data_IF_789059143946
#
_entry.id   IF_789059143946
#
_cell.length_a   1.000
_cell.length_b   1.000
_cell.length_c   1.000
_cell.angle_alpha   90.00
_cell.angle_beta   90.00
_cell.angle_gamma   90.00
#
_symmetry.space_group_name_H-M   'P 1'
#
loop_
_entity.id
_entity.type
_entity.pdbx_description
1 polymer ?
#
# COMPACT_ATOMS: atom_id res chain seq x y z
N UNK A 1 -5.64 16.61 10.75
CA UNK A 1 -4.59 17.44 10.56
C UNK A 1 -4.00 16.31 9.87
N UNK A 2 -2.79 17.26 8.45
CA UNK A 2 -2.03 16.40 7.72
C UNK A 2 -0.81 16.09 7.31
N UNK A 3 0.08 15.19 7.77
CA UNK A 3 1.14 15.69 7.79
C UNK A 3 1.79 14.87 6.81
N UNK A 4 3.05 14.33 5.74
CA UNK A 4 3.34 13.93 5.12
C UNK A 4 5.12 13.86 5.90
N UNK A 5 5.54 12.75 6.15
CA UNK A 5 6.56 12.72 7.12
C UNK A 5 8.06 12.10 5.86
N UNK A 6 9.03 12.45 5.80
CA UNK A 6 9.81 12.20 4.80
C UNK A 6 11.59 11.88 5.70
N UNK A 7 11.74 11.09 5.30
CA UNK A 7 13.22 10.86 6.16
C UNK A 7 14.40 10.56 4.64
N UNK A 8 14.92 12.23 5.07
CA UNK A 8 15.60 12.95 3.55
C UNK A 8 16.91 13.04 4.09
N UNK A 9 17.72 13.02 2.75
CA UNK A 9 19.33 12.64 3.00
C UNK A 9 19.69 14.16 2.98
N UNK A 10 19.00 15.04 2.07
CA UNK A 10 18.58 16.54 1.81
C UNK A 10 17.11 17.18 1.58
N UNK A 11 16.96 18.04 2.34
CA UNK A 11 16.20 19.15 1.99
C UNK A 11 16.20 20.82 1.91
N UNK A 12 16.60 21.40 1.06
CA UNK A 12 16.92 22.81 0.63
C UNK A 12 15.32 23.71 0.52
N UNK A 13 15.18 24.55 0.94
CA UNK A 13 14.16 25.53 0.43
C UNK A 13 14.34 27.15 0.28
N UNK A 14 13.75 27.74 -0.45
CA UNK A 14 14.42 28.95 -0.87
C UNK A 14 13.12 29.62 -1.23
N UNK A 15 12.57 30.96 -0.32
CA UNK A 15 11.47 31.99 -0.16
C UNK A 15 11.72 32.65 -1.40
N UNK A 16 10.93 32.56 -1.92
CA UNK A 16 10.55 33.17 -3.56
C UNK A 16 9.45 34.53 -3.24
N UNK A 17 8.88 34.23 -3.29
CA UNK A 17 7.80 35.67 -3.04
C UNK A 17 6.28 35.30 -2.24
N UNK A 18 5.78 35.96 -1.40
CA UNK A 18 5.25 35.85 -0.85
C UNK A 18 3.28 35.60 -1.27
N UNK A 19 2.76 34.81 -0.30
CA UNK A 19 1.90 33.98 -1.19
C UNK A 19 0.28 34.37 -0.66
N UNK A 20 0.26 34.95 0.79
CA UNK A 20 -0.88 34.97 2.16
C UNK A 20 -0.67 36.09 2.31
N UNK A 21 -1.82 36.70 2.62
CA UNK A 21 -1.69 37.98 3.69
C UNK A 21 -0.98 37.69 4.87
N UNK A 22 -1.46 36.78 5.50
CA UNK A 22 -0.28 36.64 6.76
C UNK A 22 1.00 35.54 6.28
N UNK A 23 1.71 36.04 6.32
CA UNK A 23 3.04 35.58 6.41
C UNK A 23 3.84 35.78 7.29
N UNK A 24 5.21 35.19 7.23
CA UNK A 24 6.38 34.84 8.51
C UNK A 24 7.18 36.01 7.79
N UNK A 25 8.20 36.72 8.10
CA UNK A 25 9.53 37.95 7.26
C UNK A 25 10.68 36.85 7.92
N UNK A 26 11.49 36.74 6.52
CA UNK A 26 12.72 35.61 6.44
C UNK A 26 13.52 36.38 5.39
N UNK A 27 14.71 36.30 5.77
CA UNK A 27 15.48 36.51 4.68
C UNK A 27 15.50 35.07 3.46
N UNK A 28 15.66 36.17 2.18
CA UNK A 28 15.70 35.50 0.66
C UNK A 28 16.67 34.69 0.62
N UNK A 29 17.40 33.20 1.00
CA UNK A 29 17.88 32.86 0.99
C UNK A 29 18.06 31.14 0.72
N UNK A 30 18.71 30.47 0.38
CA UNK A 30 18.58 28.75 0.59
C UNK A 30 18.80 28.37 1.71
N UNK A 31 18.20 27.95 2.64
CA UNK A 31 17.69 27.23 3.73
C UNK A 31 18.05 25.47 3.40
N UNK A 32 19.27 25.05 3.69
CA UNK A 32 20.13 23.43 3.32
C UNK A 32 19.99 22.87 4.87
N UNK A 33 19.20 21.58 4.90
CA UNK A 33 19.26 21.15 5.87
C UNK A 33 19.62 18.97 5.66
N UNK A 34 20.92 18.98 6.14
CA UNK A 34 21.13 17.39 5.28
C UNK A 34 20.42 16.47 6.44
N UNK A 35 20.18 15.02 6.13
CA UNK A 35 19.99 13.86 6.86
C UNK A 35 18.81 14.18 8.30
N UNK A 36 17.63 14.63 7.63
CA UNK A 36 16.75 15.04 8.69
C UNK A 36 15.58 14.17 8.13
N UNK A 37 14.58 14.41 9.16
CA UNK A 37 12.80 14.15 8.96
C UNK A 37 12.09 15.28 8.85
N UNK A 38 11.53 15.68 7.39
CA UNK A 38 10.94 16.62 7.23
C UNK A 38 9.61 16.32 7.59
N UNK A 39 8.92 16.95 7.73
CA UNK A 39 7.58 17.44 7.81
C UNK A 39 6.94 17.98 7.04
N UNK A 40 6.16 18.22 5.81
CA UNK A 40 5.36 18.99 5.20
C UNK A 40 3.67 18.82 5.91
N UNK A 41 3.67 19.73 6.49
CA UNK A 41 2.45 20.16 7.34
C UNK A 41 1.27 20.53 6.96
N UNK A 42 -0.23 20.02 6.60
CA UNK A 42 -1.05 20.36 6.29
C UNK A 42 -2.09 21.15 7.70
N UNK A 43 -2.47 21.80 7.58
CA UNK A 43 -3.43 22.19 8.98
C UNK A 43 -5.33 22.40 8.55
N UNK A 44 -6.00 21.70 9.03
CA UNK A 44 -7.45 21.31 8.02
C UNK A 44 -8.49 22.04 9.12
N UNK A 45 -9.54 22.62 8.79
CA UNK A 45 -10.84 23.58 9.21
C UNK A 45 -10.85 23.27 10.60
N UNK A 46 -10.98 21.69 11.11
CA UNK A 46 -11.33 21.32 12.00
C UNK A 46 -10.22 21.16 13.26
N UNK A 47 -9.37 21.30 12.75
CA UNK A 47 -7.61 21.01 13.44
C UNK A 47 -8.05 21.68 15.14
N UNK A 48 -7.22 21.25 15.91
CA UNK A 48 -7.22 21.64 17.36
C UNK A 48 -6.09 21.62 17.92
N UNK A 49 -5.56 22.93 18.96
CA UNK A 49 -4.02 22.84 19.56
C UNK A 49 -3.53 21.67 19.76
N UNK A 50 -4.50 21.06 20.45
CA UNK A 50 -3.89 19.74 21.35
C UNK A 50 -3.34 19.34 20.33
N UNK A 51 -3.33 18.54 18.94
CA UNK A 51 -3.01 17.78 18.18
C UNK A 51 -1.26 18.28 18.01
N UNK A 52 -0.79 19.49 18.16
CA UNK A 52 0.53 19.71 17.78
C UNK A 52 1.30 18.83 18.84
N UNK A 53 1.01 18.01 20.27
CA UNK A 53 1.09 17.83 21.00
C UNK A 53 1.72 16.19 20.52
N UNK A 54 0.70 15.63 19.68
CA UNK A 54 0.38 14.50 19.20
C UNK A 54 1.23 13.92 18.03
N UNK A 55 1.69 15.06 17.17
CA UNK A 55 2.39 14.95 15.87
C UNK A 55 3.59 15.05 16.21
N UNK A 56 4.35 16.28 17.60
CA UNK A 56 5.54 16.36 17.84
C UNK A 56 5.99 14.88 18.55
N UNK A 57 5.16 14.31 19.51
CA UNK A 57 5.41 13.09 19.95
C UNK A 57 5.86 11.74 18.95
N UNK A 58 5.11 11.54 17.96
CA UNK A 58 5.02 10.74 17.37
C UNK A 58 6.35 11.02 16.25
N UNK A 59 6.58 12.05 15.97
CA UNK A 59 7.76 12.26 15.32
C UNK A 59 9.22 12.09 15.73
N UNK A 60 8.91 12.61 17.06
CA UNK A 60 9.97 12.09 18.00
C UNK A 60 10.30 10.88 18.10
N UNK A 61 9.09 9.80 18.57
CA UNK A 61 9.61 8.39 18.49
C UNK A 61 10.14 7.85 17.06
N UNK A 62 9.46 8.08 16.00
CA UNK A 62 9.81 7.69 14.81
C UNK A 62 11.46 8.21 14.62
N UNK A 63 11.84 9.45 15.06
CA UNK A 63 12.93 10.11 14.94
C UNK A 63 14.06 9.08 15.78
N UNK A 64 13.41 9.26 17.00
CA UNK A 64 14.52 7.69 17.71
C UNK A 64 14.87 6.29 17.17
N UNK A 65 13.78 5.93 16.87
CA UNK A 65 13.67 4.63 16.15
C UNK A 65 15.10 4.56 15.34
N UNK A 66 14.87 5.40 14.28
CA UNK A 66 15.48 6.05 13.48
C UNK A 66 17.02 6.67 13.44
N UNK A 67 16.88 6.93 14.56
CA UNK A 67 18.38 7.77 14.82
C UNK A 67 18.72 9.34 14.12
N UNK A 68 17.70 9.43 14.08
CA UNK A 68 17.58 11.13 13.23
C UNK A 68 17.62 11.77 14.11
N UNK A 69 18.53 13.46 13.98
CA UNK A 69 18.71 14.33 14.82
C UNK A 69 18.28 15.66 14.42
N UNK A 70 17.82 15.59 13.29
CA UNK A 70 17.15 17.26 12.45
C UNK A 70 16.13 16.97 11.97
N UNK A 71 15.24 17.72 12.22
CA UNK A 71 13.66 18.19 11.97
C UNK A 71 13.25 19.53 11.11
N UNK A 72 12.89 18.97 10.21
CA UNK A 72 12.68 20.17 9.11
C UNK A 72 10.65 20.06 9.51
N UNK A 73 10.17 21.04 9.66
CA UNK A 73 8.85 21.53 9.54
C UNK A 73 8.39 22.29 8.84
N UNK A 74 7.88 21.88 7.75
CA UNK A 74 7.41 22.90 6.18
C UNK A 74 5.86 22.93 6.37
N UNK A 75 5.66 24.35 6.20
CA UNK A 75 3.76 24.51 6.18
C UNK A 75 3.51 24.02 4.77
N UNK A 76 2.62 22.99 4.55
CA UNK A 76 2.08 22.87 2.63
C UNK A 76 0.41 22.47 2.86
N UNK A 77 0.39 23.61 2.56
CA UNK A 77 -1.57 23.26 2.07
C UNK A 77 -1.60 22.55 1.17
N UNK A 78 -0.82 21.67 0.39
CA UNK A 78 -1.51 20.80 -0.71
C UNK A 78 -2.23 19.02 -0.36
N UNK A 79 -1.65 19.24 1.01
CA UNK A 79 -1.96 17.60 1.58
C UNK A 79 -3.57 17.54 1.52
N UNK A 80 -4.42 19.16 1.77
CA UNK A 80 -5.99 18.69 1.74
C UNK A 80 -6.35 19.65 1.05
N UNK A 81 -7.89 19.61 1.02
CA UNK A 81 -8.76 20.30 0.28
C UNK A 81 -9.59 21.19 1.90
N UNK A 82 -9.12 20.86 2.24
CA UNK A 82 -10.36 21.25 3.65
C UNK A 82 -9.15 21.99 4.68
N UNK A 83 -8.34 23.20 4.07
CA UNK A 83 -8.04 24.24 4.54
C UNK A 83 -8.30 24.89 6.14
N UNK A 84 -7.91 24.99 7.16
CA UNK A 84 -7.91 25.94 8.28
C UNK A 84 -7.44 27.58 7.18
N UNK A 85 -8.47 28.39 7.91
CA UNK A 85 -7.78 29.79 7.83
C UNK A 85 -6.39 29.98 9.03
N UNK A 86 -5.69 31.47 7.35
CA UNK A 86 -4.13 31.37 7.81
C UNK A 86 -3.76 31.40 9.53
N UNK A 87 -4.59 32.50 10.37
CA UNK A 87 -4.37 32.67 11.75
C UNK A 87 -4.09 31.21 12.36
N UNK A 88 -5.33 30.32 12.02
CA UNK A 88 -5.66 29.53 12.80
C UNK A 88 -4.02 28.31 12.39
N UNK A 89 -3.70 27.96 11.46
CA UNK A 89 -3.09 27.00 10.78
C UNK A 89 -1.35 28.04 11.41
N UNK A 90 -1.13 29.27 11.45
CA UNK A 90 -0.16 29.59 11.58
C UNK A 90 0.32 29.49 13.80
N UNK A 91 -0.87 29.53 13.91
CA UNK A 91 -1.15 29.12 15.27
C UNK A 91 -0.87 28.07 15.73
N UNK A 92 -1.00 26.83 15.35
CA UNK A 92 -0.76 25.34 15.30
C UNK A 92 0.17 25.17 15.31
N UNK A 93 1.07 25.43 13.93
CA UNK A 93 2.05 25.43 13.51
C UNK A 93 2.99 26.09 14.12
N UNK A 94 2.79 27.17 15.12
CA UNK A 94 3.90 28.17 15.84
C UNK A 94 3.96 27.09 17.46
N UNK A 95 2.73 26.45 17.72
CA UNK A 95 2.64 25.51 18.65
C UNK A 95 3.70 23.69 18.86
N UNK A 96 3.28 23.22 17.54
CA UNK A 96 4.50 22.25 17.05
C UNK A 96 5.83 22.75 17.37
N UNK A 97 6.18 24.07 16.09
CA UNK A 97 7.87 24.71 16.60
C UNK A 97 7.61 25.18 17.45
N UNK A 98 7.49 25.53 18.64
CA UNK A 98 7.54 25.40 20.35
C UNK A 98 7.85 24.55 21.41
N UNK A 99 6.73 23.48 20.70
CA UNK A 99 7.19 22.02 21.06
C UNK A 99 7.94 20.93 21.29
N UNK A 100 8.55 20.96 19.73
CA UNK A 100 9.45 20.67 18.65
C UNK A 100 10.48 21.00 19.65
N UNK A 101 11.31 22.45 19.71
CA UNK A 101 12.37 22.85 20.21
C UNK A 101 12.72 22.75 21.55
N UNK A 102 11.54 22.59 22.62
CA UNK A 102 11.85 22.29 24.07
C UNK A 102 12.66 20.40 23.83
N UNK A 103 12.61 20.28 22.96
CA UNK A 103 13.19 18.69 23.03
C UNK A 103 15.17 18.95 22.44
N UNK A 104 15.90 17.90 22.71
CA UNK A 104 17.26 17.84 22.44
C UNK A 104 17.72 17.50 21.09
N UNK A 105 16.55 17.91 20.06
CA UNK A 105 16.64 17.79 18.73
C UNK A 105 17.06 19.02 17.87
N UNK A 106 17.78 19.22 17.23
CA UNK A 106 17.98 20.32 15.56
C UNK A 106 16.45 20.73 15.21
N UNK A 107 16.05 21.69 15.20
CA UNK A 107 14.96 21.54 14.67
C UNK A 107 14.52 23.08 13.44
N UNK A 108 14.27 22.84 12.87
CA UNK A 108 14.37 24.15 11.18
C UNK A 108 13.03 24.31 11.24
N UNK A 109 12.31 25.37 10.44
CA UNK A 109 10.77 25.81 9.49
C UNK A 109 11.39 26.14 8.65
N UNK A 110 10.36 26.13 7.83
CA UNK A 110 10.01 26.67 6.64
C UNK A 110 9.21 27.84 6.53
N UNK A 111 9.42 29.13 6.28
CA UNK A 111 8.44 30.35 6.72
C UNK A 111 6.98 30.01 6.09
N UNK A 112 6.15 30.80 6.36
CA UNK A 112 4.72 30.28 6.36
C UNK A 112 4.21 31.67 5.72
N UNK A 113 3.40 31.38 4.75
CA UNK A 113 3.08 32.19 3.48
C UNK A 113 3.96 32.44 2.42
N UNK A 114 4.84 32.12 2.01
CA UNK A 114 5.55 32.28 1.18
C UNK A 114 5.77 30.82 -0.10
N UNK A 115 5.19 31.29 -1.30
CA UNK A 115 5.80 30.45 -2.29
C UNK A 115 7.41 30.17 -2.44
N UNK A 116 7.63 28.82 -2.62
CA UNK A 116 8.95 28.43 -1.61
C UNK A 116 9.60 27.34 -3.11
N UNK A 117 10.87 27.51 -3.43
CA UNK A 117 11.56 26.53 -4.41
C UNK A 117 11.94 25.63 -3.22
N UNK A 118 11.59 24.20 -3.78
CA UNK A 118 11.56 23.00 -2.47
C UNK A 118 12.59 21.39 -3.34
N UNK A 119 13.89 21.27 -2.87
CA UNK A 119 14.29 20.18 -3.33
C UNK A 119 14.84 19.62 -2.07
N UNK A 120 14.32 17.73 -2.62
CA UNK A 120 14.08 16.91 -1.48
C UNK A 120 14.80 15.59 -2.16
N UNK A 121 15.44 14.90 -1.04
CA UNK A 121 15.87 13.66 -1.77
C UNK A 121 16.05 13.09 -0.63
N UNK A 122 14.58 11.97 -1.04
CA UNK A 122 14.32 11.12 -0.08
C UNK A 122 15.47 9.74 -0.17
N UNK A 123 15.56 9.41 0.91
CA UNK A 123 16.13 8.23 1.35
C UNK A 123 16.17 6.71 0.70
N UNK A 124 14.97 6.31 0.05
CA UNK A 124 14.21 5.36 -0.41
C UNK A 124 13.71 3.71 0.09
N UNK A 125 14.24 4.09 1.64
CA UNK A 125 13.77 2.85 2.22
C UNK A 125 12.06 2.95 2.73
N UNK A 126 11.57 1.58 3.09
CA UNK A 126 10.50 1.76 3.03
C UNK A 126 9.68 2.59 4.19
N UNK A 127 10.71 3.12 5.05
CA UNK A 127 9.57 4.03 6.31
C UNK A 127 10.09 5.19 6.06
N UNK A 128 10.48 5.73 4.31
CA UNK A 128 11.19 6.91 4.39
C UNK A 128 9.70 7.77 4.02
N UNK A 129 8.67 7.40 3.93
CA UNK A 129 7.53 7.95 3.57
C UNK A 129 6.69 7.84 3.83
N UNK A 130 5.73 8.70 4.37
CA UNK A 130 4.58 8.13 5.49
C UNK A 130 3.50 9.21 5.67
N UNK A 131 2.17 9.09 5.17
CA UNK A 131 1.33 10.18 5.57
C UNK A 131 0.61 9.96 6.97
N UNK A 132 0.36 10.59 7.31
CA UNK A 132 0.20 11.01 9.16
C UNK A 132 -1.21 11.57 8.93
N UNK A 133 -2.56 10.82 9.63
CA UNK A 133 -3.80 12.06 9.68
C UNK A 133 -3.61 11.67 11.29
N UNK A 134 -4.21 13.21 11.80
CA UNK A 134 -4.37 13.80 13.32
C UNK A 134 -5.74 14.43 13.22
N UNK A 135 -6.29 13.88 14.36
CA UNK A 135 -7.77 14.84 14.77
C UNK A 135 -9.31 13.99 14.36
N UNK A 136 -9.05 12.87 13.12
CA UNK A 136 -10.53 12.42 12.84
C UNK A 136 -10.50 11.26 14.09
N UNK A 137 -11.55 11.65 14.87
CA UNK A 137 -12.40 10.79 16.44
C UNK A 137 -13.36 10.52 15.47
N UNK A 138 -13.92 9.46 14.97
CA UNK A 138 -15.24 8.67 14.56
C UNK A 138 -14.86 8.52 13.12
N UNK A 139 -14.52 7.97 12.28
CA UNK A 139 -14.64 7.08 10.99
C UNK A 139 -13.26 6.55 10.55
N UNK A 140 -12.31 6.82 10.83
CA UNK A 140 -10.91 6.43 10.42
C UNK A 140 -10.72 5.73 11.24
N UNK A 141 -11.01 4.82 11.55
CA UNK A 141 -9.84 3.12 12.24
C UNK A 141 -8.67 3.43 11.36
N UNK A 142 -7.08 4.21 11.45
CA UNK A 142 -6.27 3.49 10.84
C UNK A 142 -6.35 2.19 10.52
N UNK A 143 -5.85 2.26 9.26
CA UNK A 143 -5.52 1.08 7.99
C UNK A 143 -4.78 0.34 9.20
N UNK A 144 -4.68 -0.76 9.77
CA UNK A 144 -4.33 -1.10 10.63
C UNK A 144 -2.88 -1.75 9.50
N UNK A 145 -1.96 -1.01 9.68
CA UNK A 145 -0.90 -1.46 8.69
C UNK A 145 -0.23 -2.73 9.15
N UNK A 146 -1.12 -3.50 9.19
CA UNK A 146 -1.16 -4.82 10.01
C UNK A 146 0.55 -5.27 10.28
N UNK A 147 0.27 -5.88 11.50
CA UNK A 147 1.48 -6.58 12.36
C UNK A 147 2.13 -7.14 10.93
N UNK A 148 1.41 -8.22 10.64
CA UNK A 148 1.88 -8.85 9.40
C UNK A 148 2.87 -8.45 8.10
N UNK A 149 2.80 -7.44 7.42
CA UNK A 149 3.07 -6.01 6.66
C UNK A 149 4.43 -5.68 7.40
N UNK A 150 4.60 -5.02 8.77
CA UNK A 150 5.68 -5.09 9.51
C UNK A 150 6.46 -6.24 9.85
N UNK A 151 5.80 -7.33 10.50
CA UNK A 151 6.84 -8.54 10.25
C UNK A 151 7.68 -9.00 8.62
N UNK A 152 6.83 -8.99 7.58
CA UNK A 152 7.43 -9.32 6.83
C UNK A 152 8.97 -8.76 6.13
N UNK A 153 8.92 -6.87 6.59
CA UNK A 153 10.00 -6.35 6.28
C UNK A 153 11.13 -7.02 7.45
N UNK A 154 10.76 -7.60 8.78
CA UNK A 154 11.98 -7.94 9.67
C UNK A 154 12.07 -9.58 9.04
N UNK A 155 11.74 -10.25 7.80
CA UNK A 155 11.98 -11.59 7.57
C UNK A 155 13.05 -11.78 6.64
N UNK A 156 14.19 -12.21 7.72
CA UNK A 156 14.94 -13.10 6.76
C UNK A 156 14.68 -13.96 5.69
N UNK A 157 14.21 -13.88 4.34
CA UNK A 157 14.80 -15.23 3.61
C UNK A 157 15.65 -16.33 3.41
N UNK A 158 15.73 -17.01 3.48
CA UNK A 158 16.92 -18.40 3.55
C UNK A 158 16.39 -18.64 1.48
N UNK A 159 17.04 -18.75 1.06
CA UNK A 159 16.71 -19.41 -0.60
C UNK A 159 17.69 -20.95 -0.36
N UNK A 160 16.76 -21.76 -1.14
CA UNK A 160 16.87 -23.54 -1.74
C UNK A 160 16.86 -23.80 -2.64
N UNK A 161 17.54 -24.61 -3.52
CA UNK A 161 16.98 -25.00 -4.94
C UNK A 161 16.70 -27.03 -4.05
N UNK A 162 15.31 -27.30 -4.32
CA UNK A 162 15.22 -28.49 -3.90
C UNK A 162 15.40 -29.29 -5.54
N UNK A 163 16.20 -29.79 -5.34
CA UNK A 163 16.31 -31.12 -6.50
C UNK A 163 15.09 -32.35 -6.49
N UNK A 164 15.06 -33.12 -7.92
CA UNK A 164 14.13 -34.00 -8.08
C UNK A 164 14.23 -35.13 -7.09
N UNK A 165 15.57 -35.48 -6.24
CA UNK A 165 15.89 -36.35 -5.35
C UNK A 165 15.24 -36.23 -4.05
N UNK A 166 14.98 -34.51 -3.53
CA UNK A 166 14.41 -34.10 -2.59
C UNK A 166 15.45 -33.63 -1.68
N UNK A 167 16.40 -33.28 -2.13
CA UNK A 167 17.62 -32.64 -1.27
C UNK A 167 17.58 -31.12 -1.45
N UNK A 168 18.10 -30.25 -0.05
CA UNK A 168 17.38 -28.77 -0.21
C UNK A 168 19.18 -28.19 -0.21
N UNK A 169 19.40 -27.49 -1.05
CA UNK A 169 20.48 -26.86 -1.23
C UNK A 169 20.67 -25.55 -1.00
N UNK A 170 21.28 -24.89 -0.32
CA UNK A 170 21.20 -23.30 -0.17
C UNK A 170 21.75 -22.49 -1.42
N UNK A 171 20.70 -21.40 -2.20
CA UNK A 171 21.37 -21.08 -3.41
C UNK A 171 22.97 -20.97 -3.44
N UNK A 172 23.36 -20.40 -2.73
CA UNK A 172 24.77 -19.97 -2.25
C UNK A 172 25.74 -21.00 -2.86
N UNK A 173 25.12 -22.04 -2.58
CA UNK A 173 26.01 -23.80 -2.59
C UNK A 173 25.60 -24.24 -3.95
N UNK A 174 24.94 -23.97 -5.05
CA UNK A 174 24.38 -24.96 -6.02
C UNK A 174 24.99 -24.30 -6.82
N UNK A 175 25.84 -25.46 -8.06
CA UNK A 175 25.89 -25.48 -9.02
C UNK A 175 25.24 -25.47 -10.50
N UNK A 176 24.54 -23.49 -10.95
CA UNK A 176 23.69 -23.43 -12.23
C UNK A 176 24.43 -24.16 -13.49
N UNK A 177 26.01 -24.93 -13.13
CA UNK A 177 26.35 -24.98 -14.93
C UNK A 177 25.45 -25.39 -15.17
N UNK A 178 25.02 -25.41 -16.92
CA UNK A 178 24.47 -26.03 -17.47
C UNK A 178 22.64 -25.60 -17.53
N UNK A 179 22.55 -24.84 -16.49
CA UNK A 179 20.98 -24.86 -16.03
C UNK A 179 20.77 -23.46 -15.68
N UNK A 180 20.77 -22.84 -17.08
CA UNK A 180 20.90 -21.23 -17.02
C UNK A 180 19.04 -20.74 -16.70
N UNK A 181 18.29 -21.70 -17.56
CA UNK A 181 16.86 -21.17 -16.96
C UNK A 181 16.68 -21.14 -15.64
N UNK A 182 17.21 -21.85 -14.75
CA UNK A 182 16.75 -21.67 -12.78
C UNK A 182 17.75 -21.11 -11.99
N UNK A 183 18.54 -20.11 -13.16
CA UNK A 183 20.18 -19.45 -12.42
C UNK A 183 18.85 -18.08 -12.69
N UNK A 184 18.61 -18.05 -14.15
CA UNK A 184 17.32 -16.75 -14.26
C UNK A 184 16.29 -16.96 -13.22
N UNK A 185 15.68 -17.82 -12.89
CA UNK A 185 14.25 -17.84 -12.25
C UNK A 185 14.90 -17.55 -11.20
N UNK A 186 15.80 -18.15 -10.38
CA UNK A 186 16.51 -18.14 -9.07
C UNK A 186 16.56 -16.47 -8.60
N UNK A 187 17.66 -15.70 -9.28
CA UNK A 187 17.94 -14.71 -9.38
C UNK A 187 16.45 -13.46 -9.68
N UNK A 188 15.89 -14.35 -10.31
CA UNK A 188 14.65 -13.09 -10.01
C UNK A 188 13.83 -12.63 -8.93
N UNK A 189 13.64 -14.28 -8.30
CA UNK A 189 12.51 -14.27 -7.56
C UNK A 189 13.28 -14.10 -6.14
N UNK A 190 14.87 -14.14 -5.97
CA UNK A 190 15.67 -13.25 -4.64
C UNK A 190 15.84 -11.63 -5.11
N UNK A 191 15.71 -10.92 -6.16
CA UNK A 191 15.58 -9.75 -6.43
C UNK A 191 14.68 -9.07 -5.70
N UNK A 192 13.53 -9.88 -5.64
CA UNK A 192 12.03 -9.45 -5.03
C UNK A 192 11.57 -7.96 -5.88
N UNK A 193 12.22 -7.49 -6.71
CA UNK A 193 11.66 -6.41 -7.80
C UNK A 193 10.44 -6.64 -8.69
N UNK A 194 9.38 -6.46 -7.94
CA UNK A 194 8.22 -6.36 -8.88
C UNK A 194 7.62 -5.21 -9.64
N UNK A 195 8.33 -4.50 -9.88
CA UNK A 195 8.47 -3.38 -10.07
C UNK A 195 8.46 -3.21 -11.88
N UNK A 196 7.21 -2.96 -12.54
CA UNK A 196 7.33 -2.75 -14.22
C UNK A 196 7.71 -1.20 -14.49
N UNK A 197 8.89 -1.70 -14.64
CA UNK A 197 9.69 -0.27 -14.95
C UNK A 197 9.10 0.65 -16.52
N UNK A 198 8.48 -0.65 -17.75
CA UNK A 198 7.83 -0.47 -19.14
C UNK A 198 6.75 -0.86 -19.06
N UNK A 199 5.70 -0.13 -19.21
CA UNK A 199 4.64 -0.81 -19.96
C UNK A 199 4.51 -2.57 -20.30
N UNK A 200 3.79 -3.92 -19.95
CA UNK A 200 4.27 -4.82 -20.77
C UNK A 200 3.50 -4.89 -22.57
N UNK A 201 4.43 -5.39 -23.60
CA UNK A 201 3.73 -4.89 -25.05
C UNK A 201 2.35 -5.65 -25.22
N UNK A 202 1.63 -6.78 -24.52
CA UNK A 202 0.43 -6.99 -24.68
C UNK A 202 -0.61 -5.95 -23.96
N UNK A 203 -0.36 -5.40 -23.34
CA UNK A 203 -1.19 -3.88 -22.53
C UNK A 203 -2.23 -3.23 -24.24
N UNK A 204 -0.79 -2.83 -24.70
CA UNK A 204 -1.05 -2.19 -26.23
C UNK A 204 -1.84 -3.21 -26.91
N UNK A 205 -2.02 -4.16 -26.96
CA UNK A 205 -2.41 -5.23 -28.28
C UNK A 205 -3.91 -5.43 -27.61
N UNK A 206 -3.93 -5.77 -26.11
CA UNK A 206 -5.13 -6.34 -25.51
C UNK A 206 -6.17 -5.29 -25.53
N UNK A 207 -5.70 -3.76 -26.19
CA UNK A 207 -6.64 -2.45 -26.43
C UNK A 207 -6.92 -2.23 -27.42
N UNK A 208 -5.57 -2.72 -28.54
CA UNK A 208 -5.68 -2.40 -29.91
C UNK A 208 -6.77 -3.75 -30.71
N UNK A 209 -6.79 -4.84 -30.10
CA UNK A 209 -7.54 -6.03 -30.25
C UNK A 209 -9.32 -5.78 -29.68
N UNK A 210 -9.24 -5.00 -29.01
CA UNK A 210 -10.50 -5.01 -27.87
C UNK A 210 -10.84 -6.45 -27.38
N UNK A 211 -9.52 -6.96 -26.90
CA UNK A 211 -9.84 -8.14 -25.87
C UNK A 211 -10.07 -7.89 -24.56
N UNK A 212 -9.52 -6.65 -23.92
CA UNK A 212 -9.44 -6.27 -22.61
C UNK A 212 -9.36 -4.60 -22.66
N UNK A 213 -9.52 -3.74 -21.62
CA UNK A 213 -9.51 -2.81 -21.81
C UNK A 213 -9.76 -2.03 -20.26
N UNK A 214 -9.14 -0.59 -19.88
CA UNK A 214 -8.98 -0.47 -18.11
C UNK A 214 -10.54 0.44 -18.49
N UNK A 215 -11.12 0.46 -17.60
CA UNK A 215 -12.40 1.17 -17.27
C UNK A 215 -12.41 2.49 -16.17
N UNK A 216 -12.39 3.80 -16.82
CA UNK A 216 -12.16 4.90 -16.12
C UNK A 216 -12.86 4.85 -14.60
N UNK A 217 -14.29 4.21 -14.67
CA UNK A 217 -15.43 4.35 -13.30
C UNK A 217 -15.11 3.19 -12.67
N UNK A 218 -13.89 2.49 -13.05
CA UNK A 218 -13.87 0.95 -12.18
C UNK A 218 -12.45 1.18 -11.13
N UNK A 219 -12.19 0.18 -10.55
CA UNK A 219 -11.17 -0.16 -9.92
C UNK A 219 -9.84 -0.79 -10.92
N UNK A 220 -8.65 0.05 -11.42
CA UNK A 220 -7.22 0.03 -12.13
C UNK A 220 -7.13 -2.47 -12.38
N UNK A 221 -7.35 -2.77 -11.56
CA UNK A 221 -7.55 -4.31 -10.72
C UNK A 221 -9.01 -5.30 -12.22
N UNK A 222 -10.14 -4.18 -12.04
CA UNK A 222 -11.04 -4.74 -12.71
C UNK A 222 -11.60 -3.81 -14.48
N UNK A 223 -10.81 -4.97 -15.35
CA UNK A 223 -10.95 -4.26 -16.53
C UNK A 223 -12.38 -5.19 -17.10
N UNK A 224 -12.84 -3.72 -18.21
CA UNK A 224 -13.77 -3.62 -19.36
C UNK A 224 -13.37 -4.88 -20.46
N UNK A 225 -14.30 -5.68 -20.86
CA UNK A 225 -14.08 -6.87 -21.88
C UNK A 225 -15.31 -6.48 -22.67
N UNK A 226 -14.86 -6.00 -23.98
CA UNK A 226 -15.28 -5.78 -25.67
C UNK A 226 -16.25 -7.07 -25.90
N UNK A 227 -17.16 -7.23 -26.73
CA UNK A 227 -17.55 -8.50 -27.20
C UNK A 227 -16.74 -9.76 -27.45
N UNK A 228 -15.80 -9.39 -28.10
CA UNK A 228 -14.39 -10.19 -29.03
C UNK A 228 -13.91 -10.72 -27.64
N UNK A 229 -13.57 -10.19 -26.68
CA UNK A 229 -12.96 -10.08 -25.12
C UNK A 229 -13.96 -11.29 -24.74
N UNK A 230 -15.11 -10.97 -24.08
CA UNK A 230 -15.90 -10.98 -23.77
C UNK A 230 -16.21 -12.83 -23.90
N UNK A 231 -15.83 -12.72 -25.74
CA UNK A 231 -16.13 -14.37 -26.28
C UNK A 231 -14.81 -15.26 -26.08
N UNK A 232 -13.66 -14.04 -26.17
CA UNK A 232 -12.79 -15.37 -25.88
C UNK A 232 -12.97 -15.96 -24.38
N UNK A 233 -12.94 -15.06 -23.29
CA UNK A 233 -12.88 -14.79 -22.27
C UNK A 233 -14.00 -16.11 -21.92
N UNK A 234 -14.78 -16.11 -22.28
CA UNK A 234 -16.08 -17.45 -22.23
C UNK A 234 -15.52 -19.13 -22.25
N UNK A 235 -14.81 -18.83 -23.63
CA UNK A 235 -14.23 -20.10 -24.05
C UNK A 235 -13.38 -20.52 -23.24
N UNK A 236 -12.82 -20.26 -23.08
CA UNK A 236 -11.48 -19.86 -22.41
C UNK A 236 -11.84 -20.59 -20.81
N UNK A 237 -12.66 -19.76 -20.40
CA UNK A 237 -13.31 -20.15 -18.97
C UNK A 237 -14.71 -21.49 -18.78
N UNK A 238 -15.04 -21.62 -20.35
CA UNK A 238 -16.10 -23.25 -20.22
C UNK A 238 -15.01 -24.25 -20.61
N UNK A 239 -14.16 -24.21 -21.19
CA UNK A 239 -13.16 -25.08 -21.60
C UNK A 239 -11.79 -25.26 -19.87
N UNK A 240 -11.26 -24.49 -19.25
CA UNK A 240 -10.96 -24.66 -18.04
C UNK A 240 -11.77 -25.50 -16.96
N UNK A 241 -13.09 -25.52 -17.47
CA UNK A 241 -14.19 -25.82 -16.10
C UNK A 241 -14.74 -26.83 -17.10
N UNK A 242 -14.64 -26.99 -17.77
CA UNK A 242 -14.83 -28.35 -18.84
C UNK A 242 -13.94 -29.26 -18.04
N UNK A 243 -12.40 -29.31 -17.87
CA UNK A 243 -11.16 -29.88 -18.22
C UNK A 243 -11.66 -30.19 -16.74
N UNK A 244 -11.26 -29.53 -15.83
CA UNK A 244 -11.40 -29.31 -14.15
C UNK A 244 -12.52 -30.92 -14.08
N UNK A 245 -13.51 -30.45 -14.28
CA UNK A 245 -14.65 -31.52 -14.35
C UNK A 245 -14.09 -32.64 -14.74
N UNK A 246 -13.66 -32.82 -15.93
CA UNK A 246 -13.02 -34.38 -16.22
C UNK A 246 -12.26 -35.20 -15.41
N UNK A 247 -11.58 -34.09 -14.55
CA UNK A 247 -10.41 -34.81 -13.50
C UNK A 247 -11.37 -34.80 -12.24
N UNK A 248 -12.62 -34.77 -11.82
CA UNK A 248 -13.30 -34.81 -10.97
C UNK A 248 -13.30 -34.11 -9.93
N UNK A 249 -13.52 -32.78 -10.52
CA UNK A 249 -13.41 -31.42 -9.49
C UNK A 249 -15.00 -31.33 -9.32
N UNK A 250 -15.61 -30.80 -8.98
CA UNK A 250 -17.41 -30.42 -8.34
C UNK A 250 -17.01 -28.45 -8.24
N UNK A 251 -17.78 -28.28 -9.18
CA UNK A 251 -17.47 -26.98 -9.58
C UNK A 251 -18.79 -26.14 -8.52
N UNK A 252 -18.51 -25.22 -7.98
CA UNK A 252 -19.63 -24.47 -6.86
C UNK A 252 -19.03 -23.00 -7.30
N UNK A 253 -20.49 -22.56 -6.58
CA UNK A 253 -20.48 -20.76 -6.68
C UNK A 253 -20.32 -20.59 -4.75
N UNK A 254 -19.83 -19.52 -4.91
CA UNK A 254 -19.45 -19.10 -2.86
C UNK A 254 -19.74 -17.43 -2.87
N UNK A 255 -20.43 -16.97 -2.03
CA UNK A 255 -20.68 -15.84 -1.95
C UNK A 255 -19.37 -14.65 -1.91
N UNK A 256 -20.17 -13.50 -2.80
CA UNK A 256 -19.14 -12.45 -3.55
C UNK A 256 -18.36 -11.59 -2.28
N UNK A 257 -19.15 -11.78 -0.42
CA UNK A 257 -18.61 -11.01 0.14
C UNK A 257 -18.93 -11.86 1.55
N UNK A 258 -18.19 -11.81 2.41
CA UNK A 258 -18.31 -12.03 3.94
C UNK A 258 -17.68 -10.92 5.01
N UNK A 259 -18.72 -11.40 5.97
CA UNK A 259 -18.64 -10.56 7.55
C UNK A 259 -17.12 -10.78 7.91
N UNK A 260 -16.33 -9.59 8.15
CA UNK A 260 -15.33 -9.58 8.78
C UNK A 260 -14.79 -9.75 10.11
N UNK A 261 -16.00 -9.88 10.98
CA UNK A 261 -16.21 -10.31 12.48
C UNK A 261 -16.48 -11.78 12.30
N UNK A 262 -16.45 -12.80 10.96
CA UNK A 262 -16.32 -14.68 11.17
C UNK A 262 -15.36 -14.84 11.60
N UNK A 263 -15.31 -15.60 13.13
CA UNK A 263 -14.10 -16.00 13.50
C UNK A 263 -12.63 -16.93 13.03
N UNK A 264 -13.23 -17.49 11.68
CA UNK A 264 -12.55 -18.19 10.74
C UNK A 264 -11.81 -16.99 10.48
N UNK A 265 -12.62 -16.16 9.73
CA UNK A 265 -12.37 -15.33 8.38
C UNK A 265 -11.26 -13.84 9.08
N UNK A 266 -11.82 -13.30 10.27
CA UNK A 266 -10.82 -12.29 11.11
C UNK A 266 -9.54 -12.95 11.51
N UNK A 267 -9.26 -13.93 11.59
CA UNK A 267 -7.59 -14.18 12.13
C UNK A 267 -7.15 -14.37 10.46
N UNK A 268 -7.50 -15.08 9.47
CA UNK A 268 -6.89 -14.83 8.38
C UNK A 268 -6.80 -13.83 8.15
N UNK A 269 -7.54 -12.50 8.02
CA UNK A 269 -7.52 -11.35 7.85
C UNK A 269 -6.21 -10.25 8.23
N UNK A 270 -6.59 -10.58 10.01
CA UNK A 270 -4.98 -10.38 10.51
C UNK A 270 -3.81 -10.60 10.27
N UNK A 271 -3.70 -12.03 9.56
CA UNK A 271 -2.12 -12.37 9.56
C UNK A 271 -1.95 -12.36 8.20
N UNK A 272 -3.03 -11.76 6.85
CA UNK A 272 -2.61 -11.70 5.72
C UNK A 272 -3.28 -10.64 5.37
N UNK A 273 -3.00 -9.19 5.98
CA UNK A 273 -3.63 -7.68 5.88
C UNK A 273 -3.13 -7.16 4.14
N UNK A 274 -4.88 -7.87 3.50
CA UNK A 274 -4.62 -7.99 1.79
C UNK A 274 -5.05 -6.45 1.77
N UNK A 275 -4.96 -5.41 0.81
CA UNK A 275 -5.36 -4.38 0.59
C UNK A 275 -7.00 -4.97 0.19
N UNK A 276 -8.15 -4.71 0.92
CA UNK A 276 -9.93 -5.06 0.55
C UNK A 276 -10.33 -3.67 0.19
N UNK A 277 -11.37 -4.14 -0.31
CA UNK A 277 -12.64 -3.61 -0.17
C UNK A 277 -13.37 -3.57 0.63
N UNK A 278 -13.65 -2.79 2.13
CA UNK A 278 -15.35 -3.14 3.11
C UNK A 278 -15.87 -2.29 2.93
N UNK A 279 -17.24 -3.02 2.76
CA UNK A 279 -18.18 -2.03 2.47
C UNK A 279 -19.28 -2.20 4.13
N UNK A 280 -19.41 -1.43 4.41
CA UNK A 280 -19.76 -0.63 5.68
C UNK A 280 -21.45 -0.81 5.94
N UNK A 281 -22.17 -1.40 6.69
CA UNK A 281 -23.02 -1.14 7.11
C UNK A 281 -23.91 -0.85 8.02
N UNK A 282 -24.91 -0.74 8.61
CA UNK A 282 -25.12 -0.06 9.75
C UNK A 282 -24.81 -0.93 11.14
N UNK A 283 -24.94 -2.42 10.96
CA UNK A 283 -24.59 -2.98 12.29
C UNK A 283 -23.54 -3.98 11.56
N UNK A 284 -22.84 -3.82 10.81
CA UNK A 284 -22.23 -5.29 10.17
C UNK A 284 -20.48 -4.35 8.91
N UNK A 285 -19.49 -4.92 9.01
CA UNK A 285 -18.50 -4.54 8.05
C UNK A 285 -18.29 -5.88 7.38
N UNK A 286 -18.51 -5.55 6.09
CA UNK A 286 -18.00 -6.60 4.97
C UNK A 286 -17.14 -6.80 4.04
N UNK A 287 -16.27 -7.66 3.53
CA UNK A 287 -15.25 -7.50 2.77
C UNK A 287 -15.72 -8.26 1.16
N UNK A 288 -15.29 -7.44 0.55
CA UNK A 288 -15.15 -8.20 -0.94
C UNK A 288 -14.13 -9.72 -1.47
N UNK A 289 -14.25 -10.56 -1.51
CA UNK A 289 -13.08 -11.62 -1.34
C UNK A 289 -12.00 -11.49 -2.88
N UNK A 290 -11.36 -11.63 -1.95
CA UNK A 290 -10.16 -11.30 -3.43
C UNK A 290 -9.54 -12.57 -3.42
N UNK A 291 -9.98 -13.69 -3.42
CA UNK A 291 -9.65 -15.29 -3.56
C UNK A 291 -11.02 -16.10 -3.67
N UNK A 292 -11.29 -17.20 -4.33
CA UNK A 292 -12.20 -17.79 -4.10
C UNK A 292 -12.49 -18.95 -2.93
N UNK A 293 -11.21 -19.02 -2.33
CA UNK A 293 -11.22 -20.30 -1.63
C UNK A 293 -11.02 -20.11 0.19
N UNK A 294 -12.08 -18.79 0.35
CA UNK A 294 -13.09 -18.35 1.53
C UNK A 294 -14.30 -19.17 1.32
N UNK A 295 -15.42 -18.91 0.52
CA UNK A 295 -15.80 -19.87 0.08
C UNK A 295 -16.13 -21.34 0.53
N UNK A 296 -15.39 -21.40 -0.42
CA UNK A 296 -14.85 -23.03 -0.46
C UNK A 296 -13.97 -23.83 0.77
N UNK A 297 -13.87 -22.95 1.95
CA UNK A 297 -13.49 -23.44 3.04
C UNK A 297 -14.72 -23.89 4.03
N UNK A 298 -15.65 -22.73 3.71
CA UNK A 298 -16.38 -22.15 4.31
C UNK A 298 -17.71 -23.63 4.57
N UNK A 299 -17.32 -23.74 2.63
CA UNK A 299 -18.54 -25.28 2.31
C UNK A 299 -18.13 -26.21 2.50
N UNK A 300 -16.74 -26.14 2.37
CA UNK A 300 -16.43 -27.82 3.30
C UNK A 300 -16.12 -27.80 4.64
N UNK A 301 -16.03 -26.99 5.31
CA UNK A 301 -16.16 -27.08 6.95
C UNK A 301 -17.67 -27.81 7.57
N UNK A 302 -18.96 -26.98 6.38
CA UNK A 302 -20.43 -27.89 7.01
C UNK A 302 -20.12 -28.92 6.37
N UNK A 303 -19.89 -29.71 5.25
CA UNK A 303 -20.40 -30.63 4.75
C UNK A 303 -19.35 -32.24 5.49
N UNK A 304 -20.54 -33.06 5.60
CA UNK A 304 -19.84 -34.26 5.91
C UNK A 304 -19.95 -35.42 5.06
N UNK A 305 -17.92 -35.14 5.39
CA UNK A 305 -17.17 -36.09 4.42
C UNK A 305 -16.56 -37.18 5.43
N UNK A 306 -16.77 -38.61 4.62
CA UNK A 306 -16.10 -40.08 4.95
C UNK A 306 -14.97 -40.08 4.08
N UNK A 307 -14.26 -41.15 4.47
CA UNK A 307 -13.00 -41.62 3.35
C UNK A 307 -13.45 -41.36 2.23
N UNK A 308 -14.56 -42.48 2.23
CA UNK A 308 -15.26 -42.45 0.51
C UNK A 308 -15.21 -41.43 -0.59
N UNK A 309 -15.24 -40.36 0.09
CA UNK A 309 -15.55 -39.34 -0.59
C UNK A 309 -14.10 -38.43 -1.13
N UNK A 310 -12.95 -39.49 -0.55
CA UNK A 310 -11.66 -38.86 -1.00
C UNK A 310 -10.71 -39.35 -2.20
N UNK A 311 -10.50 -38.78 -2.82
CA UNK A 311 -9.94 -37.45 -3.24
C UNK A 311 -11.06 -36.22 -3.54
N UNK A 312 -11.17 -35.26 -2.73
CA UNK A 312 -12.29 -34.27 -3.06
C UNK A 312 -11.91 -32.81 -3.13
N UNK A 313 -12.59 -32.44 -4.45
CA UNK A 313 -11.89 -31.30 -5.05
C UNK A 313 -13.14 -30.16 -5.44
N UNK A 314 -13.05 -29.05 -4.31
CA UNK A 314 -13.61 -28.09 -5.13
C UNK A 314 -13.23 -27.30 -5.75
N UNK A 315 -13.85 -26.31 -7.17
CA UNK A 315 -13.86 -25.74 -7.89
C UNK A 315 -14.32 -25.09 -7.96
N UNK A 316 -13.82 -23.34 -8.09
CA UNK A 316 -14.72 -22.02 -8.47
C UNK A 316 -14.06 -21.58 -9.26
N UNK A 317 -14.16 -21.17 -10.49
CA UNK A 317 -13.56 -20.05 -11.60
C UNK A 317 -14.00 -18.78 -10.88
N UNK A 318 -13.62 -17.75 -10.38
CA UNK A 318 -13.55 -16.84 -9.47
C UNK A 318 -14.22 -15.93 -10.56
N UNK A 319 -15.40 -15.54 -10.59
CA UNK A 319 -15.62 -14.28 -11.57
C UNK A 319 -15.48 -13.01 -11.41
N UNK A 320 -15.34 -12.50 -9.97
CA UNK A 320 -14.94 -11.44 -9.71
C UNK A 320 -14.18 -11.49 -8.18
N UNK A 321 -12.43 -10.78 -8.15
CA UNK A 321 -11.52 -10.87 -7.30
C UNK A 321 -11.67 -9.39 -7.04
N UNK A 322 -11.77 -9.15 -5.70
CA UNK A 322 -11.57 -7.44 -5.66
C UNK A 322 -10.26 -7.04 -4.87
N UNK A 323 -9.20 -6.94 -5.22
CA UNK A 323 -8.04 -6.74 -4.84
C UNK A 323 -7.77 -5.19 -4.91
N UNK A 324 -7.22 -4.42 -3.69
CA UNK A 324 -7.04 -2.99 -3.89
C UNK A 324 -5.60 -2.91 -4.16
N UNK A 325 -5.01 -3.35 -5.45
CA UNK A 325 -3.82 -3.58 -6.32
C UNK A 325 -3.20 -1.18 -6.38
N UNK A 326 -2.17 -0.86 -6.01
CA UNK A 326 -1.78 -0.36 -6.76
C UNK A 326 -1.29 0.03 -7.75
N UNK A 327 -1.57 1.44 -8.36
CA UNK A 327 -1.59 1.35 -9.69
C UNK A 327 -0.08 1.11 -10.73
N UNK A 328 0.87 1.42 -9.77
CA UNK A 328 2.27 0.82 -9.91
C UNK A 328 2.51 -0.75 -10.02
N UNK A 329 0.92 -1.71 -9.47
CA UNK A 329 1.58 -3.53 -9.28
C UNK A 329 0.88 -3.89 -10.48
N UNK A 330 -0.15 -3.02 -10.62
CA UNK A 330 -1.14 -3.86 -12.65
C UNK A 330 0.17 -3.58 -13.63
N UNK A 331 -0.33 -5.07 -14.50
CA UNK A 331 0.30 -5.07 -15.89
C UNK A 331 -0.12 -5.85 -16.72
N UNK A 332 -1.67 -5.39 -16.58
CA UNK A 332 -2.37 -5.67 -18.29
C UNK A 332 -3.34 -6.71 -17.60
N UNK A 333 -3.64 -7.94 -18.47
CA UNK A 333 -3.47 -8.87 -17.98
C UNK A 333 -2.33 -9.80 -17.43
N UNK A 334 -2.60 -10.79 -16.56
CA UNK A 334 -2.02 -11.65 -16.10
C UNK A 334 -2.08 -13.21 -16.61
#
# INVERSE_FOLDING_TARGET
MKVLQLHVDLVEYEPIQVESSVYEEVEKKAYRVDDALLLLVCVEKDDVVDLASEVVRDSLEFMNRMKIRRLVIYPYAHLSTELAPPHKALGILNKIRTEASSNNIEVHYAPFGWNKRLVIAVKGHPLAEQLKSYGAREGSKEEPVSKALLMEEKLRSYWFILTPEGRMIPVEQFDFTGRSNLEFLTRYEIAKSRAVLEQPPHVQLMKKLEIADYENGSDPGNMRWPAKGRLIKSLLEQYVTSKVIDYGGVEVETPIMYDMHHPSLEKYLHRFPARQYVIKTEDKEYFLRFAACFGQFLMASDMVLSYRHLPFWLYELTRYSFRREKSGELAGLR
#
